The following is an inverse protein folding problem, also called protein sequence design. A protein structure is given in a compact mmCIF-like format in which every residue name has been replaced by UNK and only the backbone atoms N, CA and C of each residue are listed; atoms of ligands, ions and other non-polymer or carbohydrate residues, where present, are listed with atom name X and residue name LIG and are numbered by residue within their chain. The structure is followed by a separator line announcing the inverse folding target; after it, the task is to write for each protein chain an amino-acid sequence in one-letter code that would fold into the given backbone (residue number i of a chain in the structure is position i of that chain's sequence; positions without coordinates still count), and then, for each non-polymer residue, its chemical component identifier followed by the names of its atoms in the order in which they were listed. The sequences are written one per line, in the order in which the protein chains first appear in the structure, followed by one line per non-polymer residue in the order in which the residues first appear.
data_IF_079411272040
#
_entry.id   IF_079411272040
#
_cell.length_a   1.000
_cell.length_b   1.000
_cell.length_c   1.000
_cell.angle_alpha   90.00
_cell.angle_beta   90.00
_cell.angle_gamma   90.00
#
_symmetry.space_group_name_H-M   'P 1'
#
loop_
_entity.id
_entity.type
_entity.pdbx_description
1 polymer ?
#
# COMPACT_ATOMS: atom_id res chain seq x y z
N UNK A 1 26.89 -38.51 -10.71
CA UNK A 1 26.28 -38.28 -9.89
C UNK A 1 25.47 -37.30 -9.59
N UNK A 2 24.34 -37.62 -9.99
CA UNK A 2 22.94 -36.21 -9.74
C UNK A 2 22.73 -36.17 -8.39
N UNK A 3 22.96 -34.85 -8.17
CA UNK A 3 22.78 -34.80 -6.85
C UNK A 3 21.44 -33.40 -6.59
N UNK A 4 20.39 -34.46 -6.99
CA UNK A 4 18.71 -33.88 -6.40
C UNK A 4 18.82 -32.73 -4.89
N UNK A 5 18.67 -31.82 -5.55
CA UNK A 5 18.44 -31.17 -4.14
C UNK A 5 16.80 -31.16 -3.45
N UNK A 6 16.54 -31.06 -2.27
CA UNK A 6 15.20 -31.59 -2.01
C UNK A 6 14.11 -30.60 -2.08
N UNK A 7 13.49 -30.38 -2.47
CA UNK A 7 12.18 -29.11 -3.07
C UNK A 7 11.85 -29.13 -1.11
N UNK A 8 11.72 -27.77 -0.81
CA UNK A 8 10.75 -27.69 0.14
C UNK A 8 9.52 -28.11 -0.04
N UNK A 9 8.98 -28.78 1.27
CA UNK A 9 7.96 -29.34 1.58
C UNK A 9 6.62 -28.35 2.19
N UNK A 10 6.43 -27.44 1.47
CA UNK A 10 5.71 -26.15 2.55
C UNK A 10 5.06 -26.41 1.74
N UNK A 11 4.77 -26.85 0.09
CA UNK A 11 3.01 -26.98 -0.28
C UNK A 11 2.46 -27.88 0.50
N UNK A 12 3.25 -28.62 1.15
CA UNK A 12 1.83 -30.06 2.28
C UNK A 12 1.67 -29.46 3.85
N UNK A 13 1.09 -27.76 3.79
CA UNK A 13 0.99 -27.01 4.61
C UNK A 13 0.18 -25.88 4.64
N UNK A 14 -0.30 -25.62 2.85
CA UNK A 14 -0.74 -24.51 2.56
C UNK A 14 -1.79 -25.12 1.67
N UNK A 15 -1.68 -26.03 1.05
CA UNK A 15 -3.11 -26.89 0.47
C UNK A 15 -4.09 -27.49 0.74
N UNK A 16 -4.04 -27.80 2.15
CA UNK A 16 -5.03 -28.18 3.32
C UNK A 16 -5.76 -26.73 3.99
N UNK A 17 -5.46 -25.79 4.03
CA UNK A 17 -5.43 -24.52 4.93
C UNK A 17 -6.57 -23.86 3.43
N UNK A 18 -6.11 -23.75 2.29
CA UNK A 18 -6.66 -22.83 1.31
C UNK A 18 -8.27 -23.52 0.66
N UNK A 19 -8.06 -25.35 0.77
CA UNK A 19 -8.93 -26.36 0.43
C UNK A 19 -9.67 -26.46 1.59
N UNK A 20 -9.35 -26.24 2.92
CA UNK A 20 -10.93 -26.16 3.85
C UNK A 20 -11.45 -25.45 3.95
N UNK A 21 -10.80 -23.80 3.77
CA UNK A 21 -11.63 -23.09 3.59
C UNK A 21 -12.53 -22.46 2.39
N UNK A 22 -12.17 -23.73 1.19
CA UNK A 22 -13.29 -23.47 -0.02
C UNK A 22 -14.45 -24.73 0.35
N UNK A 23 -13.77 -25.78 1.04
CA UNK A 23 -14.67 -26.95 1.16
C UNK A 23 -15.63 -26.87 2.60
N UNK A 24 -15.51 -25.65 3.37
CA UNK A 24 -16.49 -25.23 4.26
C UNK A 24 -17.63 -23.62 3.23
N UNK A 25 -17.98 -24.31 2.51
CA UNK A 25 -19.16 -23.55 2.00
C UNK A 25 -20.12 -24.62 2.10
N UNK A 26 -20.64 -25.17 3.34
CA UNK A 26 -22.21 -25.53 3.28
C UNK A 26 -22.61 -23.82 3.23
N UNK A 27 -23.86 -24.00 2.36
CA UNK A 27 -24.21 -22.60 1.97
C UNK A 27 -24.70 -22.03 2.67
N UNK A 28 -24.11 -20.98 3.26
CA UNK A 28 -24.37 -19.40 4.09
C UNK A 28 -25.66 -19.41 3.80
N UNK A 29 -26.67 -19.78 3.66
CA UNK A 29 -28.01 -19.28 4.57
C UNK A 29 -27.31 -18.37 5.49
N UNK A 30 -27.86 -16.96 5.07
CA UNK A 30 -27.73 -15.87 6.12
C UNK A 30 -28.34 -15.88 7.31
N UNK A 31 -27.81 -16.33 8.76
CA UNK A 31 -28.49 -16.75 9.41
C UNK A 31 -27.52 -16.50 10.32
N UNK A 32 -27.18 -15.42 11.59
CA UNK A 32 -28.16 -15.60 12.95
C UNK A 32 -28.71 -14.25 13.87
N UNK A 33 -28.92 -13.35 12.77
CA UNK A 33 -28.97 -11.85 13.44
C UNK A 33 -30.36 -11.58 12.98
N UNK A 34 -30.97 -11.83 11.49
CA UNK A 34 -31.72 -11.28 10.52
C UNK A 34 -32.42 -12.70 9.88
N UNK A 35 -32.55 -13.71 9.81
CA UNK A 35 -32.88 -14.16 9.17
C UNK A 35 -34.36 -15.21 10.35
N UNK A 36 -34.09 -15.04 11.58
CA UNK A 36 -35.54 -15.17 12.44
C UNK A 36 -36.24 -14.34 12.05
N UNK A 37 -36.08 -13.13 12.18
CA UNK A 37 -37.00 -11.84 11.80
C UNK A 37 -38.31 -11.98 10.70
N UNK A 38 -37.14 -12.46 10.23
CA UNK A 38 -37.83 -12.52 8.61
C UNK A 38 -38.95 -13.76 7.96
N UNK A 39 -38.93 -14.59 8.32
CA UNK A 39 -39.47 -16.15 8.78
C UNK A 39 -40.59 -15.76 9.58
N UNK A 40 -40.34 -15.11 10.92
CA UNK A 40 -40.88 -15.35 12.07
C UNK A 40 -42.50 -14.27 12.14
N UNK A 41 -41.66 -13.04 11.01
CA UNK A 41 -43.30 -11.83 9.94
C UNK A 41 -43.89 -12.58 9.29
N UNK A 42 -43.19 -13.55 8.41
CA UNK A 42 -44.36 -14.21 7.28
C UNK A 42 -44.84 -14.75 8.00
N UNK A 43 -44.51 -15.65 8.65
CA UNK A 43 -45.64 -16.56 9.69
C UNK A 43 -46.36 -15.88 10.42
N UNK A 44 -46.52 -14.77 10.47
CA UNK A 44 -47.32 -14.00 11.60
C UNK A 44 -47.97 -13.40 10.99
N UNK A 45 -47.83 -13.15 9.50
CA UNK A 45 -48.65 -12.38 8.45
C UNK A 45 -49.64 -13.71 8.16
N UNK A 46 -48.82 -14.62 7.84
CA UNK A 46 -50.06 -16.12 7.63
C UNK A 46 -50.59 -16.53 8.45
N UNK A 47 -50.01 -16.10 9.78
CA UNK A 47 -51.16 -16.67 11.10
C UNK A 47 -52.75 -15.63 10.87
N UNK A 48 -52.16 -13.99 10.94
CA UNK A 48 -53.38 -13.35 10.63
C UNK A 48 -54.38 -13.25 9.39
N UNK A 49 -53.93 -13.75 8.38
CA UNK A 49 -54.44 -14.06 7.17
C UNK A 49 -55.34 -15.20 7.81
N UNK A 50 -54.97 -16.55 7.98
CA UNK A 50 -55.92 -17.78 8.56
C UNK A 50 -56.29 -17.39 9.65
N UNK A 51 -56.49 -16.60 10.37
CA UNK A 51 -57.51 -16.45 11.23
C UNK A 51 -58.46 -14.83 11.22
N UNK A 52 -58.34 -14.81 9.30
CA UNK A 52 -59.45 -13.69 9.01
C UNK A 52 -59.50 -12.55 9.14
N UNK A 53 -58.33 -12.06 9.91
CA UNK A 53 -58.33 -10.74 10.41
C UNK A 53 -57.04 -10.19 9.31
N UNK A 54 -56.98 -10.24 8.12
CA UNK A 54 -56.22 -9.75 7.01
C UNK A 54 -56.63 -10.35 6.07
N UNK A 55 -57.34 -9.20 4.95
CA UNK A 55 -57.56 -9.69 3.49
C UNK A 55 -56.29 -9.63 2.65
N UNK A 56 -56.61 -10.58 1.33
CA UNK A 56 -55.51 -10.42 0.23
C UNK A 56 -54.89 -8.97 -0.49
N UNK A 57 -55.85 -7.92 -0.11
CA UNK A 57 -55.97 -6.38 -0.41
C UNK A 57 -55.11 -6.13 1.07
N UNK A 58 -55.35 -6.12 2.34
CA UNK A 58 -54.36 -5.99 3.92
C UNK A 58 -52.91 -6.34 2.98
N UNK A 59 -52.52 -7.70 3.16
CA UNK A 59 -51.51 -8.15 2.55
C UNK A 59 -50.38 -7.60 1.70
N UNK A 60 -51.07 -7.66 0.40
CA UNK A 60 -50.48 -6.74 -0.42
C UNK A 60 -49.88 -5.63 -0.16
N UNK A 61 -51.10 -4.46 0.36
CA UNK A 61 -50.48 -3.36 0.84
C UNK A 61 -49.61 -2.85 2.08
N UNK A 62 -49.42 -4.50 2.68
CA UNK A 62 -48.24 -4.63 4.38
C UNK A 62 -46.80 -4.92 3.37
N UNK A 63 -47.09 -5.84 2.42
CA UNK A 63 -45.78 -6.48 1.38
C UNK A 63 -45.25 -5.03 0.74
N UNK A 64 -46.47 -4.24 0.28
CA UNK A 64 -45.91 -3.32 -0.07
C UNK A 64 -45.26 -1.92 0.79
N UNK A 65 -46.02 -1.64 1.49
CA UNK A 65 -44.78 -1.16 2.70
C UNK A 65 -44.18 -1.38 3.53
N UNK A 66 -43.42 -3.08 3.39
CA UNK A 66 -42.48 -3.27 4.18
C UNK A 66 -41.40 -3.36 2.62
N UNK A 67 -41.62 -3.40 1.19
CA UNK A 67 -40.57 -2.92 0.15
C UNK A 67 -40.49 -1.61 0.44
N UNK A 68 -41.27 -0.62 0.47
CA UNK A 68 -40.80 0.74 0.61
C UNK A 68 -39.95 0.93 1.33
N UNK A 69 -39.95 0.38 2.88
CA UNK A 69 -39.34 0.39 3.87
C UNK A 69 -38.24 0.40 3.68
N UNK A 70 -37.89 -0.92 2.91
CA UNK A 70 -36.42 -1.48 2.66
C UNK A 70 -35.88 -0.87 2.02
N UNK A 71 -36.59 -0.63 0.59
CA UNK A 71 -35.86 0.36 -0.51
C UNK A 71 -35.55 2.07 0.46
N UNK A 72 -36.26 2.51 1.11
CA UNK A 72 -35.54 3.61 1.85
C UNK A 72 -34.63 3.76 2.61
N UNK A 73 -34.47 2.44 3.92
CA UNK A 73 -33.77 2.09 4.15
C UNK A 73 -32.39 1.76 3.79
N UNK A 74 -32.71 0.82 2.42
CA UNK A 74 -30.96 0.53 1.29
C UNK A 74 -31.58 1.84 1.29
N UNK A 75 -31.48 2.95 0.46
CA UNK A 75 -31.13 4.48 0.07
C UNK A 75 -30.58 5.29 1.02
N UNK A 76 -31.11 5.09 2.84
CA UNK A 76 -30.80 5.97 3.60
C UNK A 76 -29.34 5.39 4.12
N UNK A 77 -29.29 3.86 3.90
CA UNK A 77 -27.81 3.22 4.02
C UNK A 77 -26.56 3.77 2.93
N UNK A 78 -27.22 4.12 1.65
CA UNK A 78 -26.03 4.53 0.54
C UNK A 78 -25.61 6.16 1.21
N UNK A 79 -24.29 6.13 1.23
CA UNK A 79 -23.71 7.58 1.90
C UNK A 79 -23.45 8.09 0.42
N UNK A 80 -23.94 9.71 0.40
CA UNK A 80 -23.54 10.45 -0.58
C UNK A 80 -22.04 10.53 -1.34
N UNK A 81 -21.65 10.48 -2.30
CA UNK A 81 -20.60 10.49 -2.86
C UNK A 81 -19.44 11.61 -2.25
N UNK A 82 -18.83 10.83 -1.32
CA UNK A 82 -17.50 11.95 -0.96
C UNK A 82 -16.76 12.42 -2.25
N UNK A 83 -16.58 13.44 -2.23
CA UNK A 83 -15.82 14.04 -2.97
C UNK A 83 -14.46 14.76 -2.40
N UNK A 84 -12.75 14.24 -2.54
CA UNK A 84 -12.02 15.04 -1.99
C UNK A 84 -10.76 15.33 -2.97
N UNK A 85 -10.27 16.14 -2.67
CA UNK A 85 -8.69 16.63 -3.38
C UNK A 85 -7.86 16.61 -2.73
N UNK A 86 -6.59 16.84 -3.27
CA UNK A 86 -5.21 16.95 -2.95
C UNK A 86 -4.37 17.88 -3.39
N UNK A 87 -3.78 19.17 -3.53
CA UNK A 87 -3.10 20.18 -4.24
C UNK A 87 -1.76 20.21 -3.44
N UNK A 88 -0.55 19.71 -3.64
CA UNK A 88 0.96 20.11 -3.52
C UNK A 88 1.66 21.52 -4.08
N UNK A 89 1.54 22.47 -4.30
CA UNK A 89 2.57 23.02 -4.71
C UNK A 89 4.18 22.95 -4.30
N UNK A 90 5.20 22.84 -4.82
CA UNK A 90 6.30 22.42 -4.30
C UNK A 90 7.59 23.89 -5.09
N UNK A 91 8.46 24.16 -4.34
CA UNK A 91 9.62 24.44 -5.37
C UNK A 91 10.88 23.86 -4.64
N UNK A 92 11.69 23.42 -5.59
CA UNK A 92 12.97 22.81 -5.12
C UNK A 92 14.51 22.86 -5.90
N UNK A 93 15.57 23.20 -5.10
CA UNK A 93 16.85 23.55 -5.09
C UNK A 93 17.54 22.49 -5.03
N UNK A 94 18.15 21.90 -6.12
CA UNK A 94 19.33 20.52 -6.11
C UNK A 94 20.93 21.98 -6.18
N UNK A 95 21.71 21.19 -5.44
CA UNK A 95 22.99 22.16 -5.17
C UNK A 95 23.51 21.74 -6.36
N UNK A 96 24.80 22.46 -6.85
CA UNK A 96 25.48 22.61 -7.68
C UNK A 96 24.83 21.37 -8.90
N UNK A 97 23.89 21.59 -9.49
CA UNK A 97 22.88 20.68 -10.47
C UNK A 97 23.85 20.69 -11.69
N UNK A 98 24.45 19.58 -12.17
CA UNK A 98 25.23 19.34 -13.31
C UNK A 98 23.77 18.98 -14.06
N UNK A 99 23.15 19.13 -15.02
CA UNK A 99 22.69 18.78 -16.52
C UNK A 99 23.30 17.26 -16.88
N UNK A 100 24.51 17.20 -16.96
CA UNK A 100 24.92 15.74 -17.73
C UNK A 100 24.94 14.75 -17.27
N UNK A 101 24.69 14.87 -15.43
CA UNK A 101 24.61 13.91 -14.32
C UNK A 101 22.67 13.79 -14.91
N UNK A 102 22.78 12.64 -15.28
CA UNK A 102 20.96 12.05 -15.29
C UNK A 102 20.62 11.38 -13.82
N UNK A 103 20.40 12.79 -12.97
CA UNK A 103 19.69 12.13 -11.78
C UNK A 103 18.16 12.09 -11.78
N UNK A 104 17.34 10.97 -12.02
CA UNK A 104 15.99 11.30 -11.60
C UNK A 104 15.66 11.20 -10.44
N UNK A 105 14.56 11.80 -10.07
CA UNK A 105 13.56 12.90 -10.77
C UNK A 105 14.37 14.19 -10.14
N UNK A 106 15.33 14.36 -10.23
CA UNK A 106 16.06 15.91 -9.59
C UNK A 106 16.08 16.67 -11.02
N UNK A 107 15.36 16.87 -11.75
CA UNK A 107 15.79 17.11 -13.37
C UNK A 107 15.68 18.52 -13.71
N UNK A 108 15.65 19.68 -12.28
CA UNK A 108 16.03 20.96 -12.83
C UNK A 108 15.53 21.90 -11.23
N UNK A 109 16.16 22.92 -11.35
CA UNK A 109 15.66 23.78 -10.20
C UNK A 109 14.20 24.17 -10.35
N UNK A 110 13.14 24.49 -9.40
CA UNK A 110 12.42 25.31 -9.59
C UNK A 110 10.83 24.81 -9.14
N UNK A 111 10.11 25.81 -9.66
CA UNK A 111 8.16 25.43 -9.30
C UNK A 111 7.78 24.73 -10.05
N UNK A 112 7.28 23.31 -9.18
CA UNK A 112 6.27 22.57 -9.90
C UNK A 112 4.52 22.15 -9.07
N UNK A 113 3.63 21.86 -9.69
CA UNK A 113 2.39 21.05 -8.78
C UNK A 113 2.56 19.51 -8.71
N UNK A 114 3.66 19.30 -8.07
CA UNK A 114 4.05 18.00 -7.45
C UNK A 114 3.09 17.00 -7.41
N UNK A 115 1.49 17.57 -6.70
CA UNK A 115 0.23 16.60 -6.26
C UNK A 115 -0.53 17.54 -6.89
N UNK A 116 -1.47 16.50 -8.06
CA UNK A 116 -3.24 17.16 -8.30
C UNK A 116 -3.86 15.71 -8.18
N UNK A 117 -4.45 15.30 -7.32
CA UNK A 117 -5.17 14.18 -6.76
C UNK A 117 -7.07 14.67 -6.60
N UNK A 118 -7.45 13.55 -7.03
CA UNK A 118 -8.85 13.63 -6.67
C UNK A 118 -9.06 12.07 -6.12
N UNK A 119 -10.33 12.05 -5.11
CA UNK A 119 -10.63 11.07 -4.21
C UNK A 119 -12.29 11.18 -4.42
N UNK A 120 -12.71 9.83 -4.97
CA UNK A 120 -14.86 9.67 -5.19
C UNK A 120 -14.28 8.06 -3.54
N UNK A 121 -15.23 8.24 -2.80
CA UNK A 121 -15.57 7.61 -2.45
C UNK A 121 -17.23 7.33 -1.57
N UNK A 122 -17.96 5.92 -1.36
CA UNK A 122 -19.11 6.34 -0.86
C UNK A 122 -19.22 4.53 -0.86
N UNK A 123 -20.54 4.36 0.30
CA UNK A 123 -21.31 3.28 -0.22
C UNK A 123 -21.92 3.18 -1.72
N UNK A 124 -21.75 1.85 -2.13
CA UNK A 124 -22.79 1.40 -3.72
C UNK A 124 -23.81 1.19 -3.22
N UNK A 125 -24.13 0.36 -2.31
CA UNK A 125 -25.15 -0.54 -1.92
C UNK A 125 -25.14 -0.79 -0.71
N UNK A 126 -25.84 -1.05 -0.06
CA UNK A 126 -25.61 -1.73 1.90
C UNK A 126 -24.66 -2.54 1.70
N UNK A 127 -23.48 -2.77 2.40
CA UNK A 127 -22.46 -3.17 2.78
C UNK A 127 -21.15 -3.32 1.75
N UNK A 128 -21.27 -2.57 0.51
CA UNK A 128 -20.25 -2.58 -0.46
C UNK A 128 -19.86 -0.81 -0.53
N UNK A 129 -18.80 -0.87 0.39
CA UNK A 129 -18.54 0.65 -0.46
C UNK A 129 -16.83 0.65 -1.95
N UNK A 130 -16.88 1.85 -2.40
CA UNK A 130 -16.10 1.76 -3.38
C UNK A 130 -15.22 3.31 -3.30
N UNK A 131 -14.04 2.87 -3.85
CA UNK A 131 -12.99 4.18 -3.74
C UNK A 131 -12.45 4.31 -5.34
N UNK A 132 -12.40 5.41 -5.89
CA UNK A 132 -11.89 5.89 -7.25
C UNK A 132 -10.59 6.84 -6.42
N UNK A 133 -9.20 7.02 -7.01
CA UNK A 133 -8.35 7.77 -7.23
C UNK A 133 -7.89 8.36 -8.29
N UNK A 134 -8.03 9.54 -8.44
CA UNK A 134 -7.41 9.83 -10.01
C UNK A 134 -6.25 11.02 -9.75
N UNK A 135 -5.14 10.48 -10.40
CA UNK A 135 -3.82 10.78 -9.96
C UNK A 135 -3.30 11.97 -10.99
N UNK A 136 -3.06 13.12 -11.07
CA UNK A 136 -2.58 13.98 -12.06
C UNK A 136 -1.12 15.06 -11.47
N UNK A 137 -0.75 13.96 -10.53
CA UNK A 137 0.58 14.48 -10.28
C UNK A 137 1.56 15.10 -11.26
N UNK A 138 2.25 15.87 -11.35
CA UNK A 138 3.49 16.45 -12.43
C UNK A 138 4.06 15.42 -13.02
N UNK A 139 3.90 15.39 -14.53
CA UNK A 139 4.55 14.14 -15.31
C UNK A 139 3.96 12.95 -15.59
N UNK A 140 2.31 13.00 -15.37
CA UNK A 140 1.33 12.22 -15.96
C UNK A 140 0.34 12.73 -16.89
N UNK A 141 -0.14 12.01 -17.13
CA UNK A 141 -0.69 12.34 -18.31
C UNK A 141 -2.44 11.73 -17.75
N UNK A 142 -2.52 12.32 -16.42
CA UNK A 142 -3.93 11.50 -15.34
C UNK A 142 -3.87 9.88 -15.32
N UNK A 143 -4.15 9.55 -14.15
CA UNK A 143 -4.42 8.28 -14.07
C UNK A 143 -4.91 7.58 -13.30
N UNK A 144 -5.17 6.53 -13.48
CA UNK A 144 -6.50 5.66 -11.81
C UNK A 144 -5.46 4.64 -11.10
N UNK A 145 -5.57 5.76 -10.09
CA UNK A 145 -4.36 5.04 -9.20
C UNK A 145 -4.76 3.59 -8.17
N UNK A 146 -6.20 3.89 -7.66
CA UNK A 146 -7.03 2.84 -6.82
C UNK A 146 -8.19 2.78 -7.79
N UNK A 147 -9.08 1.96 -7.60
CA UNK A 147 -10.33 2.02 -8.31
C UNK A 147 -10.77 0.31 -7.59
N UNK A 148 -11.54 0.42 -6.76
CA UNK A 148 -11.92 -1.24 -6.27
C UNK A 148 -13.39 -0.99 -5.54
N UNK A 149 -13.80 -2.12 -5.25
CA UNK A 149 -15.00 -2.47 -4.30
C UNK A 149 -14.88 -3.15 -2.86
N UNK A 150 -14.78 -2.66 -1.76
CA UNK A 150 -15.42 -3.67 -0.28
C UNK A 150 -16.50 -3.93 -0.20
N UNK A 151 -16.65 -5.14 -0.12
CA UNK A 151 -17.72 -5.87 0.40
C UNK A 151 -17.01 -6.03 2.40
N UNK A 152 -17.69 -5.57 3.17
CA UNK A 152 -18.07 -5.22 4.65
C UNK A 152 -19.19 -6.25 5.08
N UNK A 153 -18.20 -7.31 5.79
CA UNK A 153 -18.44 -8.78 6.41
C UNK A 153 -19.12 -8.25 7.41
N UNK A 154 -18.59 -8.04 8.57
CA UNK A 154 -18.98 -7.21 9.56
C UNK A 154 -17.99 -6.74 10.41
N UNK A 155 -17.95 -6.26 11.34
CA UNK A 155 -17.08 -5.26 12.30
C UNK A 155 -16.10 -6.36 13.10
N UNK A 156 -16.74 -7.74 13.23
CA UNK A 156 -15.45 -8.79 13.76
C UNK A 156 -14.80 -9.56 13.07
N UNK A 157 -15.58 -9.50 11.64
CA UNK A 157 -14.82 -10.44 10.16
C UNK A 157 -13.90 -9.90 9.73
N UNK A 158 -14.63 -8.54 9.37
CA UNK A 158 -13.48 -7.29 8.24
C UNK A 158 -14.50 -6.89 6.98
N UNK A 159 -13.11 -7.10 5.78
CA UNK A 159 -13.66 -6.78 4.21
C UNK A 159 -13.18 -7.70 3.65
N UNK A 160 -13.84 -7.77 2.25
CA UNK A 160 -13.05 -8.04 1.15
C UNK A 160 -12.99 -7.06 0.18
N UNK A 161 -11.63 -7.22 -0.18
CA UNK A 161 -11.32 -6.23 -1.01
C UNK A 161 -11.15 -6.67 -2.66
N UNK A 162 -11.60 -6.16 -3.49
CA UNK A 162 -11.39 -6.42 -5.04
C UNK A 162 -11.04 -5.07 -5.73
N UNK A 163 -10.39 -4.95 -7.20
CA UNK A 163 -9.69 -4.30 -7.52
C UNK A 163 -8.64 -3.80 -8.35
N UNK A 164 -7.97 -2.68 -8.17
CA UNK A 164 -6.86 -2.11 -8.19
C UNK A 164 -6.32 -0.90 -6.21
N UNK A 165 -5.40 -1.60 -5.63
CA UNK A 165 -5.05 -1.00 -4.70
C UNK A 165 -3.39 -1.15 -3.86
N UNK A 166 -2.98 -0.39 -3.33
CA UNK A 166 -1.96 -0.54 -2.21
C UNK A 166 -1.98 -1.74 -1.75
N UNK A 167 -0.71 -2.68 -2.35
CA UNK A 167 -0.21 -3.68 -2.03
C UNK A 167 -0.20 -3.78 -0.32
N UNK A 168 -0.60 -4.39 0.34
CA UNK A 168 -0.37 -4.66 1.96
C UNK A 168 1.06 -4.93 2.23
N UNK A 169 2.23 -4.22 2.05
CA UNK A 169 3.18 -4.25 2.02
C UNK A 169 4.17 -2.79 2.89
N UNK A 170 4.24 -2.94 3.82
CA UNK A 170 5.36 -1.93 4.16
C UNK A 170 4.27 -0.74 4.75
N UNK A 171 4.40 -0.29 6.03
CA UNK A 171 3.91 1.01 6.87
C UNK A 171 3.93 2.59 5.98
N UNK A 172 4.88 2.72 5.75
CA UNK A 172 4.68 3.92 4.75
C UNK A 172 4.74 3.90 3.62
N UNK A 173 4.66 2.80 3.28
CA UNK A 173 3.73 2.56 1.92
C UNK A 173 2.29 3.04 1.67
N UNK A 174 1.79 2.30 2.44
CA UNK A 174 0.43 2.16 2.76
C UNK A 174 -0.01 3.41 3.34
N UNK A 175 0.64 4.09 4.09
CA UNK A 175 0.01 5.48 5.02
C UNK A 175 -0.16 6.87 3.91
N UNK A 176 -1.15 7.61 3.93
CA UNK A 176 -0.97 8.64 2.74
C UNK A 176 -0.17 9.52 2.92
N UNK A 177 0.70 9.93 1.81
CA UNK A 177 1.36 11.26 1.98
C UNK A 177 0.86 12.65 2.15
N UNK A 178 -0.05 12.60 2.59
CA UNK A 178 -0.79 13.96 3.38
C UNK A 178 -0.02 13.94 5.10
N UNK A 179 0.06 13.07 5.23
CA UNK A 179 0.49 12.85 6.62
C UNK A 179 1.88 12.68 7.09
N UNK A 180 2.08 12.73 6.10
CA UNK A 180 4.14 12.23 5.90
C UNK A 180 5.20 13.78 6.94
N UNK A 181 5.39 13.25 7.86
CA UNK A 181 6.70 14.19 8.53
C UNK A 181 7.61 14.67 7.05
N UNK A 182 8.04 14.19 6.26
CA UNK A 182 8.71 14.45 5.26
C UNK A 182 7.98 14.72 4.17
N UNK A 183 8.49 15.28 2.99
CA UNK A 183 7.62 15.28 1.67
C UNK A 183 7.38 14.44 0.90
N UNK A 184 8.38 13.33 1.18
CA UNK A 184 8.52 12.35 0.40
C UNK A 184 9.00 11.18 1.26
N UNK A 185 8.94 9.77 0.58
CA UNK A 185 8.46 8.77 1.57
C UNK A 185 10.33 8.24 1.87
N UNK A 186 10.47 7.61 2.26
CA UNK A 186 11.86 6.81 2.52
C UNK A 186 12.04 6.11 1.12
N UNK A 187 13.06 6.32 0.05
CA UNK A 187 13.31 5.41 -1.04
C UNK A 187 13.26 4.10 -0.75
N UNK A 188 13.03 3.28 0.52
CA UNK A 188 13.24 2.02 0.47
C UNK A 188 11.66 1.42 -0.01
N UNK A 189 10.75 1.88 0.61
CA UNK A 189 9.40 1.64 0.32
C UNK A 189 9.21 1.99 -1.48
N UNK A 190 9.75 2.91 -1.86
CA UNK A 190 9.33 2.86 -3.26
C UNK A 190 10.36 2.29 -4.32
N UNK A 191 11.61 1.63 -3.69
CA UNK A 191 12.34 0.91 -4.43
C UNK A 191 11.70 -0.49 -4.20
N UNK A 192 12.11 -1.27 -2.73
CA UNK A 192 11.87 -2.93 -2.62
C UNK A 192 10.53 -3.00 -2.03
N UNK A 193 9.92 -2.17 -1.90
CA UNK A 193 8.09 -2.26 -2.01
C UNK A 193 7.53 -2.78 -2.61
N UNK A 194 6.45 -3.65 -2.88
CA UNK A 194 5.28 -4.16 -3.37
C UNK A 194 4.12 -2.42 -3.65
N UNK A 195 3.86 -2.40 -4.81
CA UNK A 195 3.58 -0.64 -5.13
C UNK A 195 1.76 -1.43 -5.12
N UNK A 196 1.36 -1.16 -6.22
CA UNK A 196 0.25 -1.28 -6.25
C UNK A 196 -0.52 -2.35 -7.44
N UNK A 197 -1.65 -2.77 -7.36
CA UNK A 197 -1.79 -3.94 -8.40
C UNK A 197 -2.98 -4.35 -8.35
N UNK A 198 -3.74 -5.44 -9.02
CA UNK A 198 -4.96 -5.69 -9.66
C UNK A 198 -5.38 -7.01 -8.40
N UNK A 199 -6.24 -7.23 -7.69
CA UNK A 199 -6.15 -8.37 -6.42
C UNK A 199 -7.29 -8.64 -6.02
N UNK A 200 -7.43 -9.53 -4.52
CA UNK A 200 -8.97 -9.56 -3.62
C UNK A 200 -7.22 -9.89 -2.69
N UNK A 201 -8.12 -9.00 -1.68
CA UNK A 201 -7.80 -8.99 -0.05
C UNK A 201 -8.85 -9.05 0.85
N UNK A 202 -8.62 -9.97 1.93
CA UNK A 202 -9.17 -10.38 3.00
C UNK A 202 -8.72 -9.48 4.00
N UNK A 203 -9.18 -8.89 4.67
CA UNK A 203 -8.53 -7.94 6.07
C UNK A 203 -9.42 -7.22 6.74
N UNK A 204 -8.67 -7.32 8.57
CA UNK A 204 -9.79 -7.16 9.59
C UNK A 204 -9.95 -5.64 9.46
N UNK A 205 -9.02 -4.75 9.30
CA UNK A 205 -8.97 -3.29 9.52
C UNK A 205 -8.27 -2.96 8.62
N UNK A 206 -8.43 -1.62 7.82
CA UNK A 206 -8.00 -1.01 6.87
C UNK A 206 -6.37 -0.30 7.06
N UNK A 207 -5.56 -0.83 6.82
CA UNK A 207 -4.30 -0.33 6.82
C UNK A 207 -4.12 0.89 6.77
N UNK A 208 -4.65 1.44 5.71
CA UNK A 208 -4.62 2.83 4.88
C UNK A 208 -5.01 3.68 5.85
N UNK A 209 -5.88 3.62 6.83
CA UNK A 209 -6.46 4.26 7.78
C UNK A 209 -5.92 4.31 9.16
N UNK A 210 -4.98 3.42 9.16
CA UNK A 210 -4.21 3.65 10.55
C UNK A 210 -2.99 3.98 10.64
N UNK A 211 -2.55 5.04 9.62
CA UNK A 211 -1.20 5.73 9.55
C UNK A 211 -1.70 6.94 10.59
N UNK A 212 -1.53 6.92 11.91
CA UNK A 212 -1.50 8.08 12.77
C UNK A 212 -0.29 8.92 13.26
N UNK A 213 -0.76 9.92 12.70
CA UNK A 213 0.59 11.39 13.24
C UNK A 213 0.00 12.15 14.26
N UNK A 214 0.67 13.04 14.28
CA UNK A 214 0.85 13.52 16.06
C UNK A 214 -0.52 14.49 16.32
N UNK A 215 -1.34 14.21 15.19
CA UNK A 215 -2.86 15.38 15.32
C UNK A 215 -4.48 13.95 15.59
N UNK A 216 -3.50 12.52 15.22
CA UNK A 216 -4.42 11.14 15.16
C UNK A 216 -4.57 11.65 16.67
N UNK A 217 -6.12 12.11 16.70
CA UNK A 217 -6.99 11.89 17.90
C UNK A 217 -7.41 10.24 18.04
N UNK A 218 -6.84 9.09 18.48
CA UNK A 218 -6.88 7.92 18.10
C UNK A 218 -8.33 7.37 18.42
N UNK A 219 -8.78 6.86 17.39
CA UNK A 219 -10.49 6.09 17.39
C UNK A 219 -10.11 4.62 18.11
N UNK A 220 -8.61 4.44 18.18
CA UNK A 220 -9.00 3.23 19.17
C UNK A 220 -8.15 3.39 20.88
N UNK A 221 -9.27 3.25 20.70
CA UNK A 221 -9.39 3.18 22.68
C UNK A 221 -9.08 1.59 23.28
N UNK A 222 -8.44 0.42 22.37
CA UNK A 222 -8.50 -0.74 22.57
C UNK A 222 -7.30 -1.26 22.48
N UNK A 223 -6.23 -2.34 23.13
CA UNK A 223 -4.95 -2.62 21.68
C UNK A 223 -5.97 -3.48 20.51
N UNK A 224 -5.52 -3.56 19.35
CA UNK A 224 -5.74 -4.14 18.09
C UNK A 224 -5.00 -4.93 17.72
N UNK A 225 -5.36 -6.05 16.93
CA UNK A 225 -4.30 -7.16 16.03
C UNK A 225 -5.23 -6.89 14.55
N UNK A 226 -4.33 -6.42 13.87
CA UNK A 226 -5.02 -5.99 11.97
C UNK A 226 -4.03 -7.30 11.44
N UNK A 227 -4.77 -7.91 10.38
CA UNK A 227 -4.15 -8.43 9.25
C UNK A 227 -4.75 -8.41 8.18
N UNK A 228 -4.01 -8.61 7.58
CA UNK A 228 -4.54 -8.89 5.63
C UNK A 228 -4.02 -10.00 5.26
N UNK A 229 -4.36 -10.41 4.44
CA UNK A 229 -4.07 -11.45 2.77
C UNK A 229 -4.32 -11.49 1.89
N UNK A 230 -3.53 -11.53 0.82
CA UNK A 230 -4.10 -10.87 -0.39
C UNK A 230 -3.04 -11.43 -1.41
N UNK A 231 -3.87 -11.94 -2.88
CA UNK A 231 -3.98 -12.52 -3.77
C UNK A 231 -3.67 -11.54 -5.29
N UNK A 232 -2.71 -11.26 -5.70
CA UNK A 232 -2.38 -10.11 -6.75
C UNK A 232 -1.94 -10.55 -7.79
N UNK A 233 -2.09 -10.00 -9.27
CA UNK A 233 -1.54 -10.16 -10.49
C UNK A 233 0.17 -10.94 -10.02
N UNK A 234 0.90 -10.05 -9.53
CA UNK A 234 1.94 -9.81 -9.58
C UNK A 234 2.73 -9.12 -10.59
N UNK A 235 4.20 -9.77 -10.84
CA UNK A 235 4.64 -9.35 -11.79
C UNK A 235 4.40 -9.45 -13.01
N UNK A 236 4.24 -8.59 -14.09
CA UNK A 236 3.56 -8.56 -15.62
C UNK A 236 4.78 -9.07 -16.36
N UNK A 237 4.30 -9.74 -17.37
CA UNK A 237 5.42 -10.00 -18.95
C UNK A 237 5.57 -8.67 -19.67
N UNK A 238 6.29 -7.51 -19.80
CA UNK A 238 6.62 -6.33 -20.48
C UNK A 238 6.50 -7.12 -22.20
N UNK A 239 5.59 -6.28 -22.93
CA UNK A 239 5.31 -6.31 -24.15
C UNK A 239 6.68 -5.50 -24.52
N UNK A 240 7.43 -5.70 -24.80
CA UNK A 240 8.88 -4.93 -25.44
C UNK A 240 9.01 -3.60 -24.90
N UNK A 241 8.23 -2.91 -24.23
CA UNK A 241 8.88 -1.68 -23.91
C UNK A 241 9.11 -1.29 -22.72
N UNK A 242 8.70 -2.37 -21.52
CA UNK A 242 8.61 -1.53 -19.95
C UNK A 242 9.69 -2.04 -19.06
N UNK A 243 10.91 -1.31 -19.19
CA UNK A 243 11.88 -0.84 -18.28
C UNK A 243 11.32 -0.01 -17.13
N UNK A 244 11.12 -0.65 -15.89
CA UNK A 244 10.13 0.43 -14.61
C UNK A 244 11.11 0.73 -14.37
N UNK A 245 11.19 2.51 -14.60
CA UNK A 245 11.55 3.56 -13.96
C UNK A 245 11.50 3.43 -12.62
N UNK A 246 12.13 4.08 -11.07
CA UNK A 246 11.59 4.20 -10.27
C UNK A 246 10.24 5.56 -10.21
N UNK A 247 10.03 5.58 -11.42
CA UNK A 247 9.44 6.48 -11.43
C UNK A 247 7.53 6.52 -12.36
N UNK A 248 7.97 5.48 -13.12
CA UNK A 248 6.79 5.01 -13.74
C UNK A 248 6.39 3.35 -13.57
N UNK A 249 6.25 2.85 -11.67
CA UNK A 249 5.78 1.33 -12.09
C UNK A 249 4.33 1.29 -12.29
N UNK A 250 3.76 2.01 -12.66
CA UNK A 250 2.07 2.32 -12.99
C UNK A 250 1.77 2.09 -14.11
N UNK A 251 2.82 2.48 -15.19
CA UNK A 251 2.17 2.31 -16.60
C UNK A 251 1.31 0.65 -16.78
N UNK A 252 2.54 -0.23 -16.12
CA UNK A 252 2.85 -2.01 -16.70
C UNK A 252 1.46 -2.24 -15.24
N UNK A 253 1.60 -2.39 -14.41
CA UNK A 253 0.26 -2.55 -13.31
C UNK A 253 -0.58 -2.11 -13.57
N UNK A 254 -1.17 -0.85 -14.17
CA UNK A 254 -2.38 -0.26 -13.98
C UNK A 254 -3.10 -0.36 -15.36
N UNK A 255 -4.22 -1.52 -15.62
CA UNK A 255 -4.87 -1.95 -16.44
C UNK A 255 -4.63 -3.19 -17.11
N UNK A 256 -3.02 -3.53 -17.05
CA UNK A 256 -2.91 -5.27 -17.06
C UNK A 256 -3.55 -6.06 -16.41
N UNK A 257 -4.48 -6.96 -16.89
CA UNK A 257 -4.52 -8.46 -16.30
C UNK A 257 -3.37 -9.06 -15.79
N UNK A 258 -3.75 -10.29 -15.62
CA UNK A 258 -2.57 -11.34 -15.31
C UNK A 258 -2.61 -12.13 -16.36
N UNK A 259 -0.86 -11.76 -17.06
CA UNK A 259 -0.33 -12.55 -17.88
C UNK A 259 0.65 -13.81 -17.98
N UNK A 260 1.09 -14.10 -16.91
CA UNK A 260 1.61 -15.37 -16.87
C UNK A 260 1.04 -15.97 -15.97
N UNK A 261 -0.27 -16.59 -15.38
CA UNK A 261 -0.69 -17.22 -14.45
C UNK A 261 0.08 -17.53 -13.65
N UNK A 262 0.96 -16.75 -12.76
CA UNK A 262 1.17 -16.38 -11.60
C UNK A 262 0.82 -15.38 -10.46
N UNK A 263 1.04 -15.39 -9.29
CA UNK A 263 0.33 -14.25 -8.72
C UNK A 263 1.35 -13.79 -7.43
N UNK A 264 1.02 -12.89 -7.05
CA UNK A 264 1.51 -12.29 -5.74
C UNK A 264 0.99 -12.58 -4.64
N UNK A 265 1.78 -13.28 -3.56
CA UNK A 265 0.61 -13.69 -2.60
C UNK A 265 1.71 -12.78 -1.23
N UNK A 266 0.41 -11.60 -0.69
CA UNK A 266 1.11 -10.87 0.49
C UNK A 266 0.47 -11.08 1.80
N UNK A 267 1.19 -11.02 3.03
CA UNK A 267 0.49 -10.81 4.03
C UNK A 267 0.90 -10.06 5.08
N UNK A 268 -0.05 -9.16 6.19
CA UNK A 268 0.89 -8.18 6.92
C UNK A 268 0.00 -8.52 8.50
N UNK A 269 0.71 -8.25 9.35
CA UNK A 269 -0.04 -8.36 10.52
C UNK A 269 0.28 -6.52 11.80
N UNK A 270 -0.30 -6.03 11.63
CA UNK A 270 0.03 -5.42 13.08
C UNK A 270 -0.84 -5.48 14.03
N UNK A 271 0.41 -5.21 15.52
CA UNK A 271 -0.26 -5.29 16.80
C UNK A 271 -0.13 -3.96 17.39
N UNK A 272 -1.14 -3.55 17.90
CA UNK A 272 -1.23 -1.98 18.40
C UNK A 272 -1.38 -2.75 20.24
N UNK A 273 -0.37 -2.76 20.91
CA UNK A 273 -0.13 -3.35 22.30
C UNK A 273 -1.03 -2.42 23.67
N UNK A 274 -0.73 -1.11 22.93
CA UNK A 274 -0.81 0.05 24.28
C UNK A 274 -3.00 0.87 24.41
N UNK A 275 -3.08 0.91 25.44
CA UNK A 275 -4.09 1.95 25.53
C UNK A 275 -3.40 3.14 25.70
N UNK A 276 -4.05 4.44 25.53
CA UNK A 276 -4.09 6.03 25.38
C UNK A 276 -3.78 6.03 26.78
N UNK A 277 -2.54 6.15 27.18
CA UNK A 277 -2.39 6.68 28.74
C UNK A 277 -1.64 7.97 28.89
N UNK A 278 -1.47 8.55 29.86
CA UNK A 278 -0.35 9.65 29.81
C UNK A 278 0.87 9.67 29.31
N UNK A 279 1.39 10.10 28.66
CA UNK A 279 2.48 9.59 27.77
C UNK A 279 2.66 8.79 26.78
N UNK A 280 2.45 8.05 26.50
CA UNK A 280 2.42 6.93 24.83
C UNK A 280 1.06 6.79 24.24
N UNK A 281 1.05 7.63 23.55
CA UNK A 281 -0.40 7.61 22.74
C UNK A 281 -1.22 6.90 21.83
N UNK A 282 0.53 6.28 21.08
CA UNK A 282 0.35 4.79 20.17
C UNK A 282 1.71 4.14 20.16
N UNK A 283 1.37 2.96 20.25
CA UNK A 283 2.30 2.21 19.43
C UNK A 283 1.85 1.20 19.16
N UNK A 284 2.95 0.78 17.67
CA UNK A 284 2.28 -0.38 17.11
C UNK A 284 3.60 -1.00 16.17
N UNK A 285 3.89 -1.99 16.24
CA UNK A 285 4.52 -3.37 15.60
C UNK A 285 4.09 -3.68 14.10
N UNK A 286 4.76 -3.85 13.10
CA UNK A 286 4.35 -4.59 12.08
C UNK A 286 5.15 -5.39 11.38
N UNK A 287 4.44 -6.56 10.52
CA UNK A 287 5.06 -7.28 9.73
C UNK A 287 4.45 -7.71 8.22
N UNK A 288 4.94 -7.59 7.43
CA UNK A 288 4.53 -7.80 6.08
C UNK A 288 5.40 -9.00 5.13
N UNK A 289 5.17 -9.86 4.90
CA UNK A 289 5.65 -10.76 4.03
C UNK A 289 4.69 -11.56 2.07
N UNK A 290 5.69 -11.53 1.51
CA UNK A 290 5.30 -11.56 -0.13
C UNK A 290 6.21 -12.45 -0.45
N UNK A 291 5.30 -13.06 -1.19
CA UNK A 291 5.99 -14.04 -2.36
C UNK A 291 5.59 -14.05 -3.54
N UNK A 292 6.07 -14.50 -5.20
CA UNK A 292 5.74 -14.18 -6.18
C UNK A 292 6.53 -15.57 -7.03
N UNK A 293 6.11 -16.03 -7.57
CA UNK A 293 7.14 -16.86 -8.79
C UNK A 293 7.15 -16.27 -10.15
N UNK A 294 8.19 -16.18 -10.83
CA UNK A 294 8.25 -15.04 -11.88
C UNK A 294 8.17 -15.89 -13.21
N UNK A 295 7.45 -15.73 -14.40
CA UNK A 295 7.33 -15.84 -15.40
C UNK A 295 8.68 -16.39 -15.91
N UNK A 296 8.21 -17.66 -17.20
CA UNK A 296 9.60 -18.74 -17.39
C UNK A 296 9.99 -17.87 -18.77
N UNK A 297 8.36 -17.12 -19.19
CA UNK A 297 8.95 -16.52 -20.87
C UNK A 297 7.67 -14.62 -20.48
N UNK A 298 9.20 -13.79 -20.57
CA UNK A 298 8.73 -12.75 -20.83
C UNK A 298 10.13 -11.84 -20.82
N UNK A 299 10.26 -10.56 -21.76
CA UNK A 299 10.87 -10.20 -21.80
C UNK A 299 10.84 -8.59 -21.03
N UNK A 300 11.60 -8.32 -19.89
CA UNK A 300 12.04 -7.39 -19.14
C UNK A 300 13.18 -7.00 -19.59
N UNK A 301 13.51 -5.39 -19.29
CA UNK A 301 14.52 -5.06 -19.36
C UNK A 301 15.31 -4.36 -17.81
N UNK A 302 16.82 -5.20 -17.49
CA UNK A 302 17.12 -4.74 -16.64
C UNK A 302 17.85 -4.17 -17.04
N UNK A 303 17.91 -2.94 -17.29
CA UNK A 303 19.30 -1.91 -18.21
C UNK A 303 19.22 -0.94 -18.32
N UNK A 304 18.98 0.16 -17.46
CA UNK A 304 19.35 1.66 -17.68
C UNK A 304 20.65 1.58 -16.52
N UNK A 305 21.67 2.39 -17.29
CA UNK A 305 22.64 2.79 -16.82
C UNK A 305 21.97 4.26 -16.10
N UNK A 306 21.28 4.81 -16.36
CA UNK A 306 20.48 6.26 -16.13
C UNK A 306 19.46 6.29 -14.89
N UNK A 307 18.67 5.10 -14.46
CA UNK A 307 17.60 4.72 -13.56
C UNK A 307 18.03 4.48 -12.84
N UNK A 308 17.64 3.91 -11.62
CA UNK A 308 18.10 3.21 -10.48
C UNK A 308 17.24 1.98 -10.24
N UNK A 309 17.88 1.13 -10.76
CA UNK A 309 17.61 -0.52 -11.38
C UNK A 309 17.76 -1.46 -10.22
N UNK A 310 16.72 -2.47 -9.71
CA UNK A 310 15.82 -2.25 -9.00
C UNK A 310 17.14 -4.33 -8.25
N UNK A 311 18.00 -4.14 -8.97
CA UNK A 311 19.45 -5.30 -9.42
C UNK A 311 20.29 -5.53 -9.72
N UNK A 312 20.85 -4.46 -10.12
CA UNK A 312 22.04 -3.74 -10.85
C UNK A 312 22.92 -5.33 -11.61
N UNK A 313 22.27 -6.01 -12.28
CA UNK A 313 22.35 -7.12 -13.50
C UNK A 313 22.90 -6.70 -15.18
N UNK A 314 23.91 -7.32 -15.52
CA UNK A 314 24.33 -7.03 -16.92
C UNK A 314 24.73 -8.11 -18.06
N UNK A 315 23.62 -8.83 -17.03
CA UNK A 315 23.61 -10.50 -18.52
C UNK A 315 22.69 -9.83 -19.58
N UNK A 316 22.50 -10.26 -20.75
CA UNK A 316 21.92 -10.93 -22.01
C UNK A 316 21.05 -11.48 -21.70
N UNK A 317 19.83 -11.21 -21.29
CA UNK A 317 18.60 -12.28 -20.78
C UNK A 317 18.53 -12.84 -19.42
N UNK A 318 18.51 -11.84 -18.54
CA UNK A 318 18.58 -12.28 -16.59
C UNK A 318 16.89 -13.01 -16.52
N UNK A 319 16.10 -12.90 -17.67
CA UNK A 319 14.92 -13.70 -17.20
C UNK A 319 14.54 -14.91 -17.34
N UNK A 320 15.20 -15.53 -18.43
CA UNK A 320 15.59 -17.25 -18.55
C UNK A 320 15.88 -17.67 -17.32
N UNK A 321 16.86 -17.11 -16.35
CA UNK A 321 17.27 -17.57 -15.43
C UNK A 321 16.60 -17.01 -13.71
N UNK A 322 15.67 -16.05 -13.73
CA UNK A 322 14.69 -16.02 -12.32
C UNK A 322 13.79 -16.89 -12.12
N UNK A 323 13.74 -17.41 -11.12
CA UNK A 323 12.47 -18.22 -10.75
C UNK A 323 11.34 -18.03 -9.57
N UNK A 324 12.08 -17.58 -8.41
CA UNK A 324 10.97 -17.00 -7.61
C UNK A 324 11.45 -15.80 -6.90
N UNK A 325 10.73 -15.02 -6.62
CA UNK A 325 11.23 -13.65 -5.52
C UNK A 325 10.42 -13.45 -4.11
N UNK A 326 10.92 -13.33 -3.28
CA UNK A 326 10.35 -12.84 -1.67
C UNK A 326 10.63 -11.69 -1.07
N UNK A 327 9.87 -11.19 -0.19
CA UNK A 327 10.12 -10.37 0.55
C UNK A 327 9.79 -10.15 1.82
N UNK A 328 10.62 -9.85 3.22
CA UNK A 328 9.52 -9.76 3.97
C UNK A 328 10.33 -8.07 4.58
N UNK A 329 8.80 -7.18 5.43
CA UNK A 329 9.57 -6.21 6.25
C UNK A 329 9.29 -6.47 7.53
N UNK A 330 9.88 -5.22 8.56
CA UNK A 330 8.97 -5.09 9.78
C UNK A 330 9.14 -3.44 10.24
N UNK A 331 8.27 -2.76 10.75
CA UNK A 331 8.04 -1.54 10.81
C UNK A 331 7.48 -1.42 12.69
N UNK A 332 7.75 -0.37 13.24
CA UNK A 332 7.36 0.56 14.25
C UNK A 332 6.98 1.52 14.13
N UNK A 333 6.18 2.12 14.39
CA UNK A 333 5.68 3.62 14.94
C UNK A 333 5.32 4.00 16.41
N UNK A 334 5.72 4.78 16.74
CA UNK A 334 5.77 5.21 18.25
C UNK A 334 5.17 6.72 17.98
N UNK A 335 3.99 7.47 19.47
CA UNK A 335 3.64 8.36 19.41
C UNK A 335 3.99 8.96 20.94
N UNK A 336 4.75 9.48 21.80
CA UNK A 336 5.33 9.57 22.53
C UNK A 336 5.46 11.37 23.41
N UNK A 337 4.24 11.53 23.49
CA UNK A 337 3.82 13.09 24.41
C UNK A 337 3.67 14.23 23.00
N UNK A 338 4.83 14.86 22.76
CA UNK A 338 4.57 15.51 21.74
C UNK A 338 6.04 14.80 20.38
N UNK A 339 6.55 13.85 20.32
CA UNK A 339 7.33 13.36 19.53
C UNK A 339 7.07 12.16 19.04
N UNK A 340 6.85 12.02 17.76
CA UNK A 340 6.95 10.37 16.45
C UNK A 340 7.98 10.23 16.20
N UNK A 341 8.10 9.10 16.49
CA UNK A 341 9.28 8.20 15.51
C UNK A 341 8.46 6.80 15.00
N UNK A 342 9.55 6.60 14.16
CA UNK A 342 8.92 5.37 12.96
C UNK A 342 10.18 4.79 12.34
N UNK A 343 10.38 3.29 12.33
CA UNK A 343 11.62 2.49 11.72
C UNK A 343 10.78 1.74 11.01
N UNK A 344 11.55 1.43 9.76
CA UNK A 344 10.99 0.53 9.15
C UNK A 344 12.18 -0.45 8.08
N UNK A 345 12.25 -1.46 7.88
CA UNK A 345 13.45 -2.38 7.62
C UNK A 345 12.67 -3.34 6.76
N UNK A 346 13.27 -3.53 5.41
CA UNK A 346 12.71 -4.03 3.91
C UNK A 346 13.77 -5.48 3.34
N UNK A 347 13.42 -6.16 3.34
CA UNK A 347 14.27 -6.80 2.41
C UNK A 347 13.99 -8.13 2.04
N UNK A 348 14.17 -7.89 0.33
CA UNK A 348 13.49 -8.80 -1.01
C UNK A 348 14.57 -9.25 -1.56
N UNK A 349 14.30 -10.24 -2.31
CA UNK A 349 15.38 -11.52 -2.43
C UNK A 349 14.45 -12.29 -4.04
N UNK A 350 15.79 -11.94 -4.74
CA UNK A 350 15.40 -12.64 -6.20
C UNK A 350 15.73 -14.05 -6.03
N UNK A 351 15.82 -14.94 -6.92
CA UNK A 351 16.21 -15.92 -6.78
C UNK A 351 16.22 -16.82 -8.65
N UNK A 352 17.42 -17.39 -8.84
CA UNK A 352 17.17 -17.71 -10.47
C UNK A 352 17.21 -19.27 -10.48
N UNK A 353 16.98 -20.26 -11.50
CA UNK A 353 17.15 -20.88 -11.69
C UNK A 353 18.61 -21.22 -12.46
N UNK A 354 18.88 -19.83 -12.89
CA UNK A 354 20.29 -19.81 -13.69
C UNK A 354 21.30 -19.55 -12.76
N UNK A 355 22.44 -18.61 -13.37
CA UNK A 355 23.01 -17.51 -13.38
C UNK A 355 22.57 -16.37 -13.73
N UNK A 356 23.03 -15.42 -12.55
CA UNK A 356 22.42 -14.09 -12.72
C UNK A 356 24.10 -13.56 -13.26
N UNK A 357 24.50 -12.36 -13.88
CA UNK A 357 25.90 -11.85 -14.03
C UNK A 357 25.72 -10.39 -13.55
N UNK A 358 26.74 -10.00 -13.33
CA UNK A 358 26.49 -8.62 -12.57
C UNK A 358 27.52 -8.41 -13.34
N UNK A 359 27.52 -6.23 -12.84
CA UNK A 359 28.21 -5.29 -13.65
C UNK A 359 29.99 -5.57 -13.75
N UNK A 360 30.37 -6.19 -12.52
CA UNK A 360 31.60 -6.75 -12.31
C UNK A 360 32.02 -8.19 -12.60
N UNK A 361 31.44 -8.50 -13.26
CA UNK A 361 31.30 -10.33 -13.97
C UNK A 361 31.18 -11.27 -12.97
N UNK A 362 30.46 -10.92 -11.55
CA UNK A 362 30.50 -11.69 -10.73
C UNK A 362 29.37 -12.64 -11.22
N UNK A 363 29.50 -13.58 -10.34
CA UNK A 363 27.77 -14.41 -11.03
C UNK A 363 27.32 -15.26 -9.49
N UNK A 364 25.93 -14.93 -9.43
CA UNK A 364 25.23 -15.39 -8.39
C UNK A 364 23.95 -16.25 -8.60
N UNK A 365 23.22 -17.05 -8.09
CA UNK A 365 21.84 -17.52 -8.15
C UNK A 365 20.90 -17.27 -7.29
N UNK A 366 21.19 -16.07 -7.05
CA UNK A 366 20.11 -14.72 -6.28
C UNK A 366 21.25 -13.28 -6.00
N UNK A 367 20.11 -12.50 -5.80
CA UNK A 367 20.21 -11.22 -5.64
C UNK A 367 19.31 -10.63 -4.57
N UNK A 368 20.12 -10.05 -3.37
CA UNK A 368 19.07 -9.34 -2.97
C UNK A 368 19.40 -8.12 -2.58
N UNK A 369 18.34 -7.33 -2.18
CA UNK A 369 18.16 -5.56 -1.89
C UNK A 369 17.37 -5.79 -0.67
N UNK A 370 18.24 -4.44 0.48
CA UNK A 370 17.86 -4.34 1.59
C UNK A 370 17.58 -2.93 2.00
N UNK A 371 17.23 -2.34 2.90
CA UNK A 371 17.11 -1.07 3.29
C UNK A 371 16.70 -0.65 4.45
N UNK A 372 16.92 0.19 5.58
CA UNK A 372 16.14 0.70 6.41
C UNK A 372 15.97 2.10 6.60
N UNK A 373 15.10 2.67 7.63
CA UNK A 373 14.81 3.85 7.93
C UNK A 373 14.78 4.04 9.55
N UNK A 374 15.36 4.83 10.02
CA UNK A 374 15.09 5.70 10.99
C UNK A 374 14.34 7.30 10.93
N UNK A 375 13.31 7.47 11.59
CA UNK A 375 13.01 9.05 11.61
C UNK A 375 11.94 9.05 12.72
N UNK A 376 12.04 10.96 12.89
CA UNK A 376 11.28 11.30 14.42
C UNK A 376 11.17 12.69 13.92
N UNK A 377 9.68 13.16 14.87
CA UNK A 377 9.86 14.71 14.69
C UNK A 377 9.51 14.83 16.04
N UNK A 378 9.40 15.89 16.41
CA UNK A 378 9.28 16.98 17.92
C UNK A 378 8.57 18.06 17.36
N UNK A 379 7.40 17.95 17.94
CA UNK A 379 6.51 19.46 18.07
C UNK A 379 6.94 20.16 19.31
N UNK A 380 8.04 20.72 18.47
CA UNK A 380 8.80 22.19 19.43
C UNK A 380 7.52 23.52 19.61
N UNK A 381 6.12 23.59 19.08
CA UNK A 381 4.88 23.93 19.12
C UNK A 381 4.10 23.08 19.03
N UNK A 382 3.23 23.03 20.18
CA UNK A 382 2.28 21.68 20.01
C UNK A 382 1.33 22.15 18.84
N UNK A 383 1.01 21.00 18.14
CA UNK A 383 0.43 21.10 16.66
C UNK A 383 0.17 22.09 16.07
N UNK A 384 1.70 22.52 15.87
CA UNK A 384 1.92 23.84 15.08
C UNK A 384 3.12 23.84 14.19
N UNK A 385 4.35 23.62 15.12
CA UNK A 385 5.56 23.58 14.41
C UNK A 385 6.41 22.05 14.86
N UNK A 386 6.83 21.34 13.79
CA UNK A 386 7.66 20.04 14.05
C UNK A 386 8.98 20.27 13.09
N UNK A 387 10.11 19.82 13.97
CA UNK A 387 11.37 19.98 13.74
C UNK A 387 11.78 18.50 13.33
N UNK A 388 11.96 17.63 12.33
CA UNK A 388 12.22 16.22 11.95
C UNK A 388 13.46 16.05 11.37
N UNK A 389 14.03 14.68 11.71
CA UNK A 389 15.20 14.26 10.85
C UNK A 389 14.51 13.02 10.52
N UNK A 390 15.26 12.03 9.44
CA UNK A 390 15.58 10.81 9.03
C UNK A 390 16.75 10.31 8.62
N UNK A 391 17.09 9.28 8.83
CA UNK A 391 18.21 8.41 8.01
C UNK A 391 18.09 7.47 7.64
N UNK A 392 18.42 6.98 6.16
CA UNK A 392 18.03 5.77 6.08
C UNK A 392 19.12 5.52 4.82
N UNK A 393 19.07 3.79 4.56
CA UNK A 393 19.91 2.77 3.91
C UNK A 393 19.39 2.58 2.86
N UNK A 394 19.89 2.14 2.01
CA UNK A 394 19.86 1.06 0.82
C UNK A 394 20.56 0.47 0.04
N UNK A 395 20.75 -0.60 -0.30
CA UNK A 395 21.65 -1.52 -1.12
C UNK A 395 20.79 -2.29 -1.98
N UNK A 396 20.43 -1.83 -3.70
CA UNK A 396 19.70 -2.48 -3.90
C UNK A 396 20.71 -4.13 -4.60
N UNK A 397 21.51 -3.96 -4.67
CA UNK A 397 22.18 -5.52 -4.68
C UNK A 397 23.26 -5.30 -4.23
N UNK A 398 23.01 -6.77 -3.02
CA UNK A 398 24.06 -7.30 -2.11
C UNK A 398 25.31 -8.16 -3.00
N UNK A 399 25.20 -8.01 -3.99
CA UNK A 399 26.14 -8.56 -4.96
C UNK A 399 27.34 -7.93 -6.09
N UNK A 400 26.89 -6.84 -5.83
CA UNK A 400 27.97 -5.69 -6.46
C UNK A 400 27.70 -4.09 -5.70
N UNK A 401 28.80 -3.69 -5.15
CA UNK A 401 29.29 -2.00 -4.62
C UNK A 401 28.62 -1.15 -6.04
N UNK A 402 28.10 -0.45 -5.68
CA UNK A 402 27.75 0.77 -7.16
C UNK A 402 27.24 2.01 -6.27
N UNK A 403 26.97 2.97 -7.39
CA UNK A 403 26.76 4.30 -6.74
C UNK A 403 24.70 4.32 -6.54
N UNK A 404 24.33 3.42 -6.34
CA UNK A 404 23.18 2.83 -5.81
C UNK A 404 22.52 2.09 -4.82
N UNK A 405 23.84 2.28 -4.17
CA UNK A 405 24.19 1.99 -2.36
C UNK A 405 24.72 3.42 -2.11
N UNK A 406 23.67 3.38 -0.97
CA UNK A 406 23.88 4.77 -0.66
C UNK A 406 23.13 5.04 1.11
N UNK A 407 23.44 6.06 1.20
CA UNK A 407 22.76 6.54 3.17
C UNK A 407 22.20 7.69 2.69
N UNK A 408 21.12 8.26 2.91
CA UNK A 408 20.62 9.37 2.70
C UNK A 408 20.15 9.78 4.17
N UNK A 409 19.83 11.52 4.45
CA UNK A 409 19.67 11.94 5.71
C UNK A 409 18.80 12.80 5.17
N UNK A 410 18.09 13.00 5.79
CA UNK A 410 17.08 14.35 6.33
C UNK A 410 16.38 15.08 7.04
N UNK A 411 16.34 16.44 6.70
CA UNK A 411 16.39 17.36 7.88
C UNK A 411 15.22 18.21 7.50
N UNK A 412 13.98 18.25 8.12
CA UNK A 412 12.86 19.10 8.24
C UNK A 412 12.01 19.66 8.50
N UNK A 413 11.27 21.02 8.45
CA UNK A 413 10.08 21.11 9.46
C UNK A 413 8.70 21.23 8.90
N UNK A 414 8.02 21.01 9.67
CA UNK A 414 6.32 21.11 9.49
C UNK A 414 5.55 22.76 9.92
N UNK A 415 5.13 23.23 9.02
CA UNK A 415 4.15 24.50 10.09
C UNK A 415 2.71 23.90 9.43
N UNK A 416 1.80 23.60 10.55
CA UNK A 416 0.55 22.89 10.62
C UNK A 416 -0.06 24.15 10.62
N UNK A 417 -0.92 25.21 9.26
CA UNK A 417 -1.88 25.89 9.50
C UNK A 417 -3.35 25.29 10.10
N UNK A 418 -4.20 24.23 9.59
CA UNK A 418 -4.98 23.57 9.53
C UNK A 418 -4.84 22.23 9.80
N UNK A 419 -3.86 22.03 10.28
CA UNK A 419 -3.32 19.88 10.57
C UNK A 419 -2.82 19.82 9.47
N UNK A 420 -3.08 18.71 9.06
CA UNK A 420 -2.66 17.47 7.64
C UNK A 420 -3.38 18.23 6.61
N UNK A 421 -4.57 19.16 6.85
CA UNK A 421 -5.51 19.82 5.71
C UNK A 421 -5.17 20.62 5.22
N UNK A 422 -4.05 21.86 6.11
CA UNK A 422 -2.99 23.17 5.02
C UNK A 422 -1.87 23.00 5.54
N UNK A 423 -0.79 22.74 5.58
CA UNK A 423 0.96 22.94 5.78
C UNK A 423 1.63 23.26 4.90
N UNK A 424 2.32 23.95 5.32
CA UNK A 424 4.29 24.13 4.85
C UNK A 424 5.21 23.29 5.39
N UNK A 425 6.02 22.59 4.68
CA UNK A 425 6.85 21.88 5.09
C UNK A 425 8.01 22.02 4.57
N UNK A 426 9.05 21.89 4.85
CA UNK A 426 10.69 22.23 4.00
C UNK A 426 11.51 20.98 4.99
N UNK A 427 12.44 20.72 3.60
CA UNK A 427 13.02 19.37 3.71
C UNK A 427 14.46 19.96 2.87
N UNK A 428 15.44 19.80 3.80
CA UNK A 428 17.13 19.21 3.07
C UNK A 428 17.30 18.14 3.06
N UNK A 429 17.86 17.51 2.10
CA UNK A 429 18.14 16.21 1.88
C UNK A 429 19.43 16.08 0.94
N UNK A 430 20.84 15.34 1.40
CA UNK A 430 21.97 14.86 1.31
C UNK A 430 22.19 13.49 1.74
N UNK A 431 22.88 12.87 0.78
CA UNK A 431 22.99 11.48 0.21
C UNK A 431 24.21 11.07 0.13
N UNK A 432 25.16 10.31 0.68
CA UNK A 432 26.74 9.59 0.70
C UNK A 432 26.39 8.49 -0.40
N UNK A 433 26.74 8.03 -1.78
CA UNK A 433 27.08 6.95 -2.13
C UNK A 433 28.39 6.49 -1.62
N UNK A 434 27.79 4.98 -2.15
CA UNK A 434 28.92 3.97 -1.59
C UNK A 434 30.17 3.84 -2.32
N UNK A 435 30.36 4.50 -3.85
CA UNK A 435 31.26 4.33 -4.39
C UNK A 435 31.96 5.75 -5.36
N UNK A 436 30.78 6.72 -5.78
CA UNK A 436 31.06 7.93 -6.44
C UNK A 436 30.45 9.09 -5.81
N UNK A 437 30.73 10.14 -4.66
CA UNK A 437 30.00 11.09 -4.53
C UNK A 437 29.38 11.69 -5.35
N UNK A 438 28.17 11.81 -5.83
CA UNK A 438 26.82 12.66 -6.45
C UNK A 438 26.46 14.14 -6.31
N UNK A 439 26.42 14.45 -6.97
CA UNK A 439 25.95 16.29 -6.09
C UNK A 439 25.15 16.17 -6.36
N UNK A 440 24.04 16.08 -5.51
CA UNK A 440 22.42 15.37 -5.76
C UNK A 440 21.84 15.90 -4.38
N UNK A 441 22.41 16.78 -3.12
CA UNK A 441 21.65 17.48 -2.00
C UNK A 441 21.17 18.30 -2.51
N UNK A 442 20.03 18.79 -1.72
CA UNK A 442 18.58 19.07 -2.09
C UNK A 442 18.15 19.82 -1.53
N UNK A 443 17.22 21.66 -1.37
CA UNK A 443 16.10 21.18 -0.66
C UNK A 443 14.60 21.76 -1.23
N UNK A 444 13.85 21.73 -0.65
CA UNK A 444 12.23 21.67 -1.36
C UNK A 444 12.12 22.41 -0.31
N UNK A 445 10.50 23.45 -0.64
CA UNK A 445 9.51 23.78 0.05
C UNK A 445 8.38 23.20 -0.48
N UNK A 446 7.40 22.91 0.40
CA UNK A 446 5.94 22.27 -0.14
C UNK A 446 4.99 22.99 0.77
N UNK A 447 3.76 23.71 -0.12
CA UNK A 447 2.61 24.42 0.44
C UNK A 447 1.58 22.56 0.26
N UNK A 448 0.94 22.03 0.88
CA UNK A 448 0.15 21.30 0.80
C UNK A 448 -1.27 21.78 1.53
N UNK A 449 -2.50 21.32 0.09
CA UNK A 449 -3.97 21.86 0.72
C UNK A 449 -4.81 20.08 0.36
N UNK A 450 -5.24 19.63 1.26
CA UNK A 450 -6.41 18.56 1.17
C UNK A 450 -7.74 19.51 1.90
N UNK A 451 -8.93 19.04 0.56
CA UNK A 451 -9.69 19.55 0.87
C UNK A 451 -11.33 18.46 0.75
#
# INVERSE_FOLDING_TARGET
MEVKYPQPTLLRIFLPVCLTALMFLPGISSADGMENSGTDTQQLIQILKDKGLLTDEDLAKIQTRIKEQKEKKAQDEMAPVKIQGRVQFRYMNIEDFDPSTKIPPLDANGFRLQRVRLFFSGTAVPKVDYYIHLNFDQGTDGRVWDAYLQYNISPEWGHVRMGQYKVPFGRQWLASSARFLFMNRSNIGDYAGFRRDIGVMYEKYSFTEHYQDAFAEADMTEPSVNYAFGIFNGNHIADGNGFLSGSDLTSARVGSGNDNDQYLYVSRLSLTPVKREEGFKYLTFGASAAYQKQPTNGERFIQDDTKKALFDVTSGNPWKASDWEAAWEVDSQWIIGQAVFQAEYLRRKLAADGLLTFTNARQARSVTADGWYVQGGYFVVPKKLSLNARYETYDPNNQVKSQNDYDRYTLGFNYYINGNNFKLQGDYNWQDEAVEDLNNDFWELQLQLLF
#
